data_IF_549209809628
#
_entry.id   IF_549209809628
#
_cell.length_a   1.000
_cell.length_b   1.000
_cell.length_c   1.000
_cell.angle_alpha   90.00
_cell.angle_beta   90.00
_cell.angle_gamma   90.00
#
_symmetry.space_group_name_H-M   'P 1'
#
loop_
_entity.id
_entity.type
_entity.pdbx_description
1 polymer ?
#
# COMPACT_ATOMS: atom_id res chain seq x y z
N UNK A 1 0.02 12.35 13.61
CA UNK A 1 0.42 10.96 13.06
C UNK A 1 -0.56 11.24 11.35
N UNK A 2 0.19 11.01 10.28
CA UNK A 2 -0.37 10.92 9.43
C UNK A 2 -0.47 9.29 8.04
N UNK A 3 -0.88 9.55 7.21
CA UNK A 3 -0.83 8.38 6.17
C UNK A 3 -0.34 8.41 5.09
N UNK A 4 0.31 7.48 4.31
CA UNK A 4 1.02 7.39 3.14
C UNK A 4 0.23 6.06 2.44
N UNK A 5 -0.06 6.86 0.92
CA UNK A 5 -0.65 5.68 0.05
C UNK A 5 0.62 5.32 -0.98
N UNK A 6 0.11 4.19 -1.37
CA UNK A 6 1.14 3.29 -2.16
C UNK A 6 0.17 2.65 -3.21
N UNK A 7 0.37 2.61 -4.60
CA UNK A 7 -0.52 1.43 -5.41
C UNK A 7 0.77 0.82 -6.27
N UNK A 8 0.62 -0.34 -6.56
CA UNK A 8 0.64 -1.33 -7.25
C UNK A 8 -0.06 -1.86 -8.25
N UNK A 9 0.18 -1.76 -9.43
CA UNK A 9 -0.67 -3.00 -10.57
C UNK A 9 0.30 -3.77 -11.51
N UNK A 10 0.39 -5.08 -11.34
CA UNK A 10 1.02 -5.33 -12.78
C UNK A 10 0.90 -7.38 -11.96
N UNK A 11 1.68 -7.95 -13.55
CA UNK A 11 1.21 -9.45 -13.48
C UNK A 11 1.85 -10.19 -12.61
N UNK A 12 1.32 -10.92 -12.29
CA UNK A 12 1.41 -11.94 -10.71
C UNK A 12 2.95 -12.28 -11.73
N UNK A 13 3.13 -13.17 -12.64
CA UNK A 13 4.30 -13.26 -12.87
C UNK A 13 5.62 -12.79 -13.39
N UNK A 14 5.37 -11.33 -12.83
CA UNK A 14 6.38 -10.06 -12.69
C UNK A 14 6.53 -10.03 -11.33
N UNK A 15 5.68 -10.39 -10.29
CA UNK A 15 5.89 -10.19 -8.77
C UNK A 15 6.93 -11.45 -8.71
N UNK A 16 6.00 -12.62 -9.04
CA UNK A 16 6.90 -13.61 -8.60
C UNK A 16 8.77 -13.65 -9.18
N UNK A 17 8.56 -13.24 -10.30
CA UNK A 17 10.51 -13.35 -10.73
C UNK A 17 11.30 -12.09 -9.81
N UNK A 18 10.20 -10.84 -8.96
CA UNK A 18 10.97 -9.81 -8.38
C UNK A 18 10.33 -10.07 -6.82
N UNK A 19 10.64 -11.40 -6.67
CA UNK A 19 9.54 -11.66 -5.44
C UNK A 19 11.25 -10.88 -4.29
N UNK A 20 12.60 -11.21 -4.48
CA UNK A 20 13.85 -10.41 -3.95
C UNK A 20 13.73 -9.11 -3.56
N UNK A 21 12.84 -8.57 -4.85
CA UNK A 21 12.72 -7.19 -4.42
C UNK A 21 11.51 -6.79 -3.40
N UNK A 22 10.71 -7.35 -2.95
CA UNK A 22 9.81 -7.46 -1.97
C UNK A 22 10.29 -7.74 -0.47
N UNK A 23 11.72 -8.28 -0.25
CA UNK A 23 12.47 -8.41 0.98
C UNK A 23 13.26 -7.51 1.27
N UNK A 24 12.80 -6.80 2.67
CA UNK A 24 13.23 -5.47 2.79
C UNK A 24 14.93 -5.06 3.16
N UNK A 25 15.77 -6.28 3.30
CA UNK A 25 17.50 -6.42 2.60
C UNK A 25 17.77 -6.46 1.41
N UNK A 26 17.12 -6.89 0.25
CA UNK A 26 17.10 -7.03 -0.89
C UNK A 26 17.57 -5.52 -1.76
N UNK A 27 18.45 -5.69 -2.41
CA UNK A 27 19.47 -4.75 -2.83
C UNK A 27 18.57 -3.65 -3.52
N UNK A 28 17.45 -4.22 -4.47
CA UNK A 28 16.52 -3.09 -4.57
C UNK A 28 15.60 -2.72 -4.15
N UNK A 29 15.28 -3.48 -3.04
CA UNK A 29 13.87 -3.18 -2.32
C UNK A 29 13.79 -1.47 -1.79
N UNK A 30 14.09 -0.68 -1.77
CA UNK A 30 14.36 0.45 -1.70
C UNK A 30 13.06 1.65 -2.98
N UNK A 31 14.04 0.76 -4.09
CA UNK A 31 13.38 0.98 -5.33
C UNK A 31 12.54 0.76 -5.92
N UNK A 32 12.40 -0.45 -6.00
CA UNK A 32 11.36 -0.93 -6.95
C UNK A 32 9.99 -1.37 -6.45
N UNK A 33 9.11 -0.93 -7.47
CA UNK A 33 7.71 -0.75 -7.06
C UNK A 33 6.73 -2.11 -6.62
N UNK A 34 7.58 -2.93 -6.39
CA UNK A 34 6.83 -4.82 -6.48
C UNK A 34 6.33 -4.23 -4.59
N UNK A 35 5.32 -4.54 -4.40
CA UNK A 35 4.99 -4.91 -2.70
C UNK A 35 5.49 -5.19 -1.58
N UNK A 36 6.43 -4.80 -0.83
CA UNK A 36 6.88 -5.78 0.14
C UNK A 36 6.01 -6.64 0.89
N UNK A 37 6.99 -7.40 1.53
CA UNK A 37 6.23 -8.26 2.42
C UNK A 37 5.84 -8.01 3.61
N UNK A 38 5.76 -6.62 4.07
CA UNK A 38 4.60 -5.80 4.85
C UNK A 38 4.59 -4.94 4.55
N UNK A 39 3.31 -4.83 4.94
CA UNK A 39 2.39 -3.07 4.75
C UNK A 39 3.46 -2.34 4.89
N UNK A 40 3.88 -2.05 5.98
CA UNK A 40 4.99 -0.74 6.62
C UNK A 40 5.70 -0.84 5.98
N UNK A 41 6.59 -1.84 5.38
CA UNK A 41 7.68 -1.69 4.64
C UNK A 41 7.88 -0.74 3.59
N UNK A 42 6.46 -0.15 2.73
CA UNK A 42 6.31 0.70 2.18
C UNK A 42 7.20 2.23 2.68
N UNK A 43 6.82 2.14 3.58
CA UNK A 43 7.68 3.35 4.12
C UNK A 43 9.33 3.61 4.33
N UNK A 44 9.85 2.26 3.87
CA UNK A 44 10.84 2.42 3.51
C UNK A 44 11.27 2.07 2.19
N UNK A 45 10.45 2.38 1.22
CA UNK A 45 10.82 2.64 -0.24
C UNK A 45 10.86 3.76 -0.26
N UNK A 46 11.54 4.58 -1.29
CA UNK A 46 11.81 5.85 -2.07
C UNK A 46 10.73 6.64 -2.05
N UNK A 47 10.69 7.80 -1.84
CA UNK A 47 9.49 8.68 -2.48
C UNK A 47 8.63 9.15 -3.49
N UNK A 48 9.16 8.38 -4.55
CA UNK A 48 8.61 8.57 -6.14
C UNK A 48 7.69 7.17 -6.06
N UNK A 49 7.41 6.18 -4.90
CA UNK A 49 6.55 5.25 -5.30
C UNK A 49 5.16 5.11 -4.19
N UNK A 50 5.93 6.87 -3.47
CA UNK A 50 4.55 7.54 -2.89
C UNK A 50 3.41 8.15 -3.69
N UNK A 51 2.13 7.68 -3.54
CA UNK A 51 0.59 8.50 -4.51
C UNK A 51 -0.24 9.22 -3.43
N UNK A 52 0.33 9.69 -2.33
CA UNK A 52 -0.39 10.99 -1.44
C UNK A 52 -0.52 10.69 -0.12
N UNK A 53 -0.13 11.80 0.33
CA UNK A 53 -0.51 11.81 2.14
C UNK A 53 -1.47 12.27 2.44
N UNK A 54 -2.19 12.00 3.48
CA UNK A 54 -3.61 12.05 4.09
C UNK A 54 -3.68 12.67 5.38
N UNK A 55 -3.82 13.51 6.43
CA UNK A 55 -4.02 14.01 7.63
C UNK A 55 -4.95 12.38 8.62
N UNK A 56 -6.39 12.29 7.77
CA UNK A 56 -6.88 11.95 8.36
C UNK A 56 -6.95 10.18 7.63
N UNK A 57 -7.74 9.45 8.53
CA UNK A 57 -7.90 7.82 8.07
C UNK A 57 -8.67 7.73 7.12
N UNK A 58 -9.80 8.70 6.98
CA UNK A 58 -10.97 8.63 6.09
C UNK A 58 -10.80 9.33 4.89
N UNK A 59 -9.90 10.01 4.67
CA UNK A 59 -9.12 11.02 3.70
C UNK A 59 -7.75 9.98 2.48
N UNK A 60 -7.64 8.84 3.20
CA UNK A 60 -6.66 7.75 3.42
C UNK A 60 -7.71 6.94 2.52
N UNK A 61 -8.57 6.51 3.15
CA UNK A 61 -9.62 5.58 2.56
C UNK A 61 -10.47 5.72 1.85
N UNK A 62 -10.65 7.28 1.58
CA UNK A 62 -11.96 7.73 0.41
C UNK A 62 -10.60 7.38 -1.05
N UNK A 63 -9.13 7.54 -0.73
CA UNK A 63 -8.46 7.35 -1.99
C UNK A 63 -8.34 6.23 -2.49
N UNK A 64 -8.17 5.18 -1.21
CA UNK A 64 -8.14 3.47 -1.80
C UNK A 64 -9.62 3.15 -2.56
N UNK A 65 -10.33 3.88 -1.72
CA UNK A 65 -11.68 3.46 -2.48
C UNK A 65 -11.50 4.01 -3.97
N UNK A 66 -11.23 4.99 -4.44
CA UNK A 66 -11.21 5.44 -5.66
C UNK A 66 -10.33 4.69 -6.58
N UNK A 67 -8.90 4.29 -5.74
CA UNK A 67 -8.13 3.17 -6.44
C UNK A 67 -8.96 1.84 -7.44
N UNK A 68 -9.75 1.46 -6.08
CA UNK A 68 -10.77 0.28 -6.13
C UNK A 68 -11.74 0.64 -7.53
N UNK A 69 -12.27 1.63 -7.29
CA UNK A 69 -13.82 1.66 -8.28
C UNK A 69 -12.68 1.71 -9.70
N UNK A 70 -11.78 2.38 -9.99
CA UNK A 70 -10.98 2.60 -11.07
C UNK A 70 -10.69 0.45 -11.60
N UNK A 71 -10.84 -0.14 -10.89
CA UNK A 71 -10.20 -1.39 -11.49
C UNK A 71 -11.73 -2.17 -11.38
N UNK A 72 -12.98 -1.92 -10.35
CA UNK A 72 -13.58 -2.70 -10.33
C UNK A 72 -14.51 -3.84 -11.34
N UNK A 73 -13.99 -3.42 -12.50
CA UNK A 73 -14.98 -4.37 -13.49
C UNK A 73 -13.56 -4.91 -14.28
N UNK A 74 -12.64 -4.62 -13.53
CA UNK A 74 -11.82 -6.01 -13.45
C UNK A 74 -11.31 -6.72 -12.85
N UNK A 75 -12.14 -6.60 -11.55
CA UNK A 75 -11.98 -7.69 -10.15
C UNK A 75 -12.34 -8.94 -10.92
N UNK A 76 -11.73 -10.18 -10.25
CA UNK A 76 -11.79 -11.45 -10.83
C UNK A 76 -12.47 -11.44 -9.18
N UNK A 77 -13.93 -12.08 -9.49
CA UNK A 77 -14.43 -12.80 -8.23
C UNK A 77 -15.03 -14.03 -8.09
N UNK A 78 -15.29 -14.69 -7.18
CA UNK A 78 -15.17 -14.44 -5.74
C UNK A 78 -13.39 -14.02 -5.52
N UNK A 79 -13.20 -12.81 -4.77
CA UNK A 79 -11.96 -12.97 -4.42
C UNK A 79 -11.80 -13.59 -3.03
N UNK A 80 -11.30 -14.50 -2.45
CA UNK A 80 -10.52 -15.03 -1.32
C UNK A 80 -9.54 -13.39 -0.47
N UNK A 81 -9.02 -12.51 -1.05
CA UNK A 81 -8.65 -11.60 -0.62
C UNK A 81 -9.55 -10.46 -0.31
N UNK A 82 -10.73 -10.21 -0.78
CA UNK A 82 -12.04 -8.80 -0.50
C UNK A 82 -12.31 -9.22 0.90
N UNK A 83 -12.76 -8.68 1.84
CA UNK A 83 -13.35 -8.56 3.20
C UNK A 83 -14.82 -8.21 2.26
N UNK A 84 -15.63 -8.95 2.89
CA UNK A 84 -17.19 -9.03 2.73
C UNK A 84 -17.82 -7.82 3.94
N UNK A 85 -18.56 -7.60 3.50
CA UNK A 85 -19.08 -6.57 4.81
C UNK A 85 -18.96 -4.89 4.30
N UNK A 86 -18.90 -4.11 5.20
CA UNK A 86 -18.24 -2.63 5.20
C UNK A 86 -16.58 -2.26 5.48
N UNK A 87 -16.30 -2.98 3.86
CA UNK A 87 -14.84 -2.58 4.16
C UNK A 87 -14.04 -1.55 4.40
N UNK A 88 -15.21 -0.45 4.25
CA UNK A 88 -14.93 0.90 4.34
C UNK A 88 -14.64 1.92 5.97
N UNK A 89 -15.94 0.98 6.32
CA UNK A 89 -15.88 1.52 7.89
C UNK A 89 -15.25 0.37 8.27
N UNK A 90 -14.32 -0.80 8.54
CA UNK A 90 -13.38 -1.68 9.28
C UNK A 90 -12.05 -0.98 8.82
N UNK A 91 -11.81 -0.61 7.22
CA UNK A 91 -10.91 -0.13 6.96
C UNK A 91 -10.77 1.22 7.49
N UNK A 92 -11.36 2.17 7.72
CA UNK A 92 -11.37 3.73 8.07
C UNK A 92 -10.74 3.01 9.86
N UNK A 93 -12.31 2.27 10.65
CA UNK A 93 -10.91 1.75 12.19
C UNK A 93 -9.84 1.77 12.38
N UNK A 94 -10.00 0.88 11.33
CA UNK A 94 -7.94 0.37 11.77
C UNK A 94 -7.14 1.15 11.32
N UNK A 95 -7.40 2.23 9.98
CA UNK A 95 -5.80 3.11 9.95
C UNK A 95 -6.59 4.15 11.24
N UNK A 96 -7.74 4.49 11.75
CA UNK A 96 -7.78 5.45 12.68
C UNK A 96 -7.42 4.90 14.37
N UNK A 97 -6.89 3.36 14.39
CA UNK A 97 -6.15 3.05 15.57
C UNK A 97 -4.83 3.36 15.07
N UNK A 98 -4.36 3.60 14.36
CA UNK A 98 -2.86 3.58 14.15
C UNK A 98 -2.20 2.18 13.38
N UNK A 99 -3.32 1.18 12.37
CA UNK A 99 -2.94 0.30 12.05
C UNK A 99 -2.64 0.62 10.66
N UNK A 100 -1.78 -0.19 9.72
CA UNK A 100 -1.51 -0.16 8.25
C UNK A 100 -2.74 -0.85 7.55
N UNK A 101 -3.53 -0.42 6.65
CA UNK A 101 -4.48 -1.12 5.32
C UNK A 101 -3.70 -1.45 3.89
N UNK A 102 -4.75 -2.62 3.74
CA UNK A 102 -4.07 -2.62 2.41
C UNK A 102 -5.03 -3.56 1.62
N UNK A 103 -5.24 -3.86 0.31
CA UNK A 103 -6.66 -3.98 0.03
C UNK A 103 -5.50 -5.12 -1.38
N UNK A 104 -5.97 -5.73 -1.84
CA UNK A 104 -5.56 -6.79 -2.93
C UNK A 104 -6.24 -7.64 -3.57
N UNK A 105 -6.19 -6.89 -4.90
CA UNK A 105 -7.08 -8.04 -5.68
C UNK A 105 -6.32 -8.60 -6.75
N UNK A 106 -7.16 -9.90 -7.31
CA UNK A 106 -6.90 -10.08 -8.61
C UNK A 106 -7.79 -9.83 -9.97
N UNK A 107 -7.17 -9.80 -10.89
CA UNK A 107 -7.94 -9.07 -11.80
C UNK A 107 -7.50 -9.80 -13.06
N UNK A 108 -8.61 -9.53 -14.20
CA UNK A 108 -8.46 -10.73 -15.37
C UNK A 108 -7.14 -10.45 -15.70
N UNK A 109 -6.93 -10.99 -16.73
CA UNK A 109 -5.44 -11.35 -17.51
C UNK A 109 -4.53 -11.32 -16.51
N UNK A 110 -4.55 -11.67 -15.47
CA UNK A 110 -3.67 -12.33 -14.63
C UNK A 110 -2.58 -11.26 -13.72
N UNK A 111 -3.12 -10.12 -13.82
CA UNK A 111 -2.83 -8.90 -13.29
C UNK A 111 -3.18 -9.16 -11.71
N UNK A 112 -2.67 -8.34 -11.00
CA UNK A 112 -2.77 -8.07 -9.82
C UNK A 112 -3.00 -6.60 -8.94
N UNK A 113 -3.06 -5.81 -7.88
CA UNK A 113 -3.28 -4.61 -7.23
C UNK A 113 -3.20 -4.77 -6.11
N UNK A 114 -2.24 -3.92 -5.82
CA UNK A 114 -2.06 -3.68 -4.30
C UNK A 114 -2.11 -2.14 -3.69
N UNK A 115 -3.10 -2.08 -3.13
CA UNK A 115 -3.43 -0.46 -2.70
C UNK A 115 -3.51 -0.57 -1.02
N UNK A 116 -2.07 0.43 -0.40
CA UNK A 116 -2.01 0.17 0.66
C UNK A 116 -1.51 1.62 1.07
N UNK A 117 -2.44 1.86 2.02
CA UNK A 117 -2.66 3.50 3.00
C UNK A 117 -1.37 2.68 4.29
N UNK A 118 -0.78 3.29 4.74
CA UNK A 118 0.32 3.44 6.21
C UNK A 118 0.39 4.56 6.97
N UNK A 119 0.19 3.95 7.91
CA UNK A 119 0.48 4.98 9.23
C UNK A 119 1.43 5.10 9.83
N UNK A 120 1.59 6.66 9.70
CA UNK A 120 3.23 7.02 9.86
C UNK A 120 3.37 7.99 11.18
N UNK A 121 4.37 8.50 11.49
CA UNK A 121 5.24 7.10 11.80
C UNK A 121 4.71 5.98 12.28
N UNK A 122 5.30 4.86 11.69
CA UNK A 122 4.66 3.31 11.81
C UNK A 122 5.13 3.18 13.42
N UNK A 123 4.34 2.96 14.29
CA UNK A 123 4.92 2.37 15.65
C UNK A 123 5.63 0.95 15.99
N UNK A 124 4.64 -0.06 14.69
CA UNK A 124 5.04 -1.01 15.00
C UNK A 124 6.15 -1.76 14.94
N UNK A 125 7.05 -1.23 13.73
CA UNK A 125 8.73 -1.82 13.48
C UNK A 125 9.21 -0.40 13.25
N UNK A 126 9.14 0.72 14.06
CA UNK A 126 9.87 1.71 14.56
C UNK A 126 10.14 2.56 13.21
N UNK A 127 9.51 2.94 12.22
CA UNK A 127 9.73 3.47 10.93
C UNK A 127 9.12 4.90 10.99
N UNK A 128 10.16 5.63 10.93
CA UNK A 128 9.94 7.36 10.90
C UNK A 128 9.54 7.26 9.40
N UNK A 129 9.17 8.93 9.37
CA UNK A 129 8.39 9.66 8.41
C UNK A 129 8.99 9.29 6.62
N UNK A 130 8.82 8.70 5.54
CA UNK A 130 9.77 8.28 4.39
C UNK A 130 9.91 10.02 3.68
N UNK A 131 9.10 10.69 4.27
CA UNK A 131 9.19 12.30 3.67
C UNK A 131 10.29 13.18 4.87
N UNK A 132 10.60 12.86 6.05
CA UNK A 132 11.36 13.49 6.96
C UNK A 132 12.89 13.16 6.35
N UNK A 133 13.22 12.07 5.99
CA UNK A 133 14.76 11.42 5.52
C UNK A 133 15.26 12.64 4.19
N UNK A 134 14.52 13.47 3.44
CA UNK A 134 14.68 13.96 2.37
C UNK A 134 14.88 15.66 1.93
N UNK A 135 14.48 16.15 3.10
CA UNK A 135 14.71 17.22 3.52
C UNK A 135 16.51 18.18 3.34
N UNK A 136 16.31 18.87 2.58
CA UNK A 136 17.46 18.76 2.12
C UNK A 136 18.41 19.73 3.01
N UNK A 137 19.64 19.27 3.49
CA UNK A 137 19.96 20.02 4.50
C UNK A 137 19.98 21.69 4.52
N UNK A 138 19.39 22.12 5.47
CA UNK A 138 19.61 24.08 5.18
C UNK A 138 20.51 24.48 5.18
#
# INVERSE_FOLDING_TARGET
MHFHGYYWRGLWARRQKEIDDSHPDGPNFAVSDVPPMRTCHWLRKNPPLHRGTWETARAGVAWMVRCHDGIADLVVEPSPWRPTGDLRGATTAALGAGRDACWNYQLRGGEQVFTAVVCCPNRWEDLGCPLTKHAPAR
#
